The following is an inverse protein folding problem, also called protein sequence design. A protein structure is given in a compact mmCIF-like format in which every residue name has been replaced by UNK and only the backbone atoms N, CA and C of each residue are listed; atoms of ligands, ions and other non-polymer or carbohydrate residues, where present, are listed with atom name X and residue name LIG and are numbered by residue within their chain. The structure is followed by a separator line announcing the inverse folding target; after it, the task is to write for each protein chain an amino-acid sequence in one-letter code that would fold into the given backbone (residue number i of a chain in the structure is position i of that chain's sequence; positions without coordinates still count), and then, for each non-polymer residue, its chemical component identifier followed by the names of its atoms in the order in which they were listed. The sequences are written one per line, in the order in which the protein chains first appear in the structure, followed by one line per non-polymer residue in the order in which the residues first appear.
data_IF_850082439797
#
_entry.id   IF_850082439797
#
_cell.length_a   1.000
_cell.length_b   1.000
_cell.length_c   1.000
_cell.angle_alpha   90.00
_cell.angle_beta   90.00
_cell.angle_gamma   90.00
#
_symmetry.space_group_name_H-M   'P 1'
#
loop_
_entity.id
_entity.type
_entity.pdbx_description
1 polymer ?
#
# COMPACT_ATOMS: atom_id res chain seq x y z
N UNK A 1 24.18 36.19 -16.02
CA UNK A 1 23.76 35.03 -15.62
C UNK A 1 22.32 34.72 -15.44
N UNK A 2 22.05 35.08 -13.72
CA UNK A 2 21.04 35.09 -13.45
C UNK A 2 19.83 35.95 -14.19
N UNK A 3 19.95 37.16 -14.79
CA UNK A 3 19.16 38.33 -15.21
C UNK A 3 18.86 37.38 -16.13
N UNK A 4 19.71 37.38 -17.54
CA UNK A 4 20.49 36.43 -18.97
C UNK A 4 19.39 35.30 -18.60
N UNK A 5 19.17 34.87 -17.69
CA UNK A 5 18.49 33.62 -17.80
C UNK A 5 17.25 34.02 -17.39
N UNK A 6 16.76 35.05 -16.52
CA UNK A 6 15.54 35.47 -16.41
C UNK A 6 14.77 35.94 -17.57
N UNK A 7 15.33 36.74 -18.20
CA UNK A 7 14.77 37.45 -19.84
C UNK A 7 14.63 36.35 -20.93
N UNK A 8 15.23 34.97 -20.64
CA UNK A 8 15.19 34.10 -21.58
C UNK A 8 13.97 33.24 -20.97
N UNK A 9 13.20 33.19 -20.07
CA UNK A 9 12.08 32.49 -18.96
C UNK A 9 11.26 33.50 -19.34
N UNK A 10 11.03 34.54 -19.32
CA UNK A 10 10.11 35.72 -19.42
C UNK A 10 9.77 35.77 -21.13
N UNK A 11 10.73 35.66 -21.66
CA UNK A 11 10.64 36.13 -23.02
C UNK A 11 10.78 37.86 -23.21
N UNK A 12 11.18 38.37 -22.34
CA UNK A 12 11.60 40.03 -22.22
C UNK A 12 13.29 40.34 -22.40
N UNK A 13 13.02 41.49 -23.03
CA UNK A 13 14.10 42.18 -23.70
C UNK A 13 15.09 42.51 -22.33
N UNK A 14 14.72 43.23 -21.62
CA UNK A 14 15.11 43.37 -20.28
C UNK A 14 14.83 43.21 -18.91
N UNK A 15 15.28 42.89 -17.87
CA UNK A 15 15.27 42.09 -16.62
C UNK A 15 14.61 43.15 -15.83
N UNK A 16 13.66 42.89 -15.41
CA UNK A 16 13.32 43.76 -13.78
C UNK A 16 12.98 43.40 -12.86
N UNK A 17 13.09 43.32 -11.55
CA UNK A 17 12.74 42.80 -10.34
C UNK A 17 11.89 42.29 -10.00
N UNK A 18 11.30 41.23 -9.80
CA UNK A 18 9.98 40.36 -9.58
C UNK A 18 9.82 39.41 -11.09
N UNK A 19 10.38 39.78 -12.12
CA UNK A 19 10.16 39.05 -13.39
C UNK A 19 10.13 37.69 -13.04
N UNK A 20 11.41 36.81 -12.36
CA UNK A 20 11.15 35.54 -12.30
C UNK A 20 10.10 35.34 -11.33
N UNK A 21 9.53 36.16 -10.04
CA UNK A 21 8.68 35.75 -9.27
C UNK A 21 6.97 35.32 -9.86
N UNK A 22 6.81 36.47 -10.73
CA UNK A 22 5.78 36.31 -11.30
C UNK A 22 5.83 35.43 -12.30
N UNK A 23 6.71 35.06 -13.13
CA UNK A 23 7.09 33.58 -14.44
C UNK A 23 6.85 32.45 -13.35
N UNK A 24 7.02 32.34 -12.72
CA UNK A 24 7.28 31.13 -11.39
C UNK A 24 5.85 30.99 -11.17
N UNK A 25 5.21 31.82 -10.58
CA UNK A 25 3.77 31.73 -9.88
C UNK A 25 2.97 31.50 -11.11
N UNK A 26 2.88 31.88 -12.43
CA UNK A 26 2.27 31.92 -13.38
C UNK A 26 2.31 30.44 -13.84
N UNK A 27 3.70 30.01 -13.98
CA UNK A 27 3.98 28.33 -14.50
C UNK A 27 3.43 27.27 -13.37
N UNK A 28 3.46 27.79 -12.12
CA UNK A 28 3.14 26.81 -11.03
C UNK A 28 1.37 26.70 -11.29
N UNK A 29 1.02 27.95 -11.71
CA UNK A 29 -0.41 28.08 -11.03
C UNK A 29 -1.50 27.01 -12.56
N UNK A 30 -0.33 27.27 -13.85
CA UNK A 30 -0.89 26.93 -14.58
C UNK A 30 -0.65 24.98 -14.67
N UNK A 31 0.37 25.23 -14.13
CA UNK A 31 0.95 23.05 -13.79
C UNK A 31 -0.60 22.93 -12.95
N UNK A 32 -0.50 23.58 -12.11
CA UNK A 32 -2.16 23.09 -10.66
C UNK A 32 -3.28 23.28 -11.17
N UNK A 33 -3.79 23.80 -12.63
CA UNK A 33 -4.79 24.64 -13.40
C UNK A 33 -4.95 22.99 -13.88
N UNK A 34 -4.01 22.56 -14.71
CA UNK A 34 -3.66 21.84 -15.45
C UNK A 34 -3.78 20.39 -14.71
N UNK A 35 -3.42 20.24 -13.66
CA UNK A 35 -3.30 19.16 -12.63
C UNK A 35 -4.81 18.83 -12.31
N UNK A 36 -5.75 19.63 -12.10
CA UNK A 36 -7.21 20.10 -11.53
C UNK A 36 -8.03 20.04 -12.38
N UNK A 37 -7.48 19.66 -13.82
CA UNK A 37 -8.66 19.72 -14.88
C UNK A 37 -9.11 20.83 -15.31
N UNK A 38 -8.60 22.49 -14.42
CA UNK A 38 -9.30 23.08 -14.88
C UNK A 38 -8.35 24.67 -15.87
N UNK A 39 -8.96 25.42 -16.32
CA UNK A 39 -8.17 26.30 -17.14
C UNK A 39 -7.48 27.31 -16.86
N UNK A 40 -7.75 28.04 -14.99
CA UNK A 40 -7.06 28.72 -14.73
C UNK A 40 -6.86 27.94 -12.90
N UNK A 41 -6.05 28.56 -12.69
CA UNK A 41 -5.86 28.05 -10.78
C UNK A 41 -6.54 29.03 -9.68
N UNK A 42 -7.61 28.56 -8.97
CA UNK A 42 -8.31 29.25 -7.66
C UNK A 42 -7.43 28.40 -6.90
N UNK A 43 -7.57 29.71 -5.89
CA UNK A 43 -6.74 29.36 -4.17
C UNK A 43 -8.00 28.23 -3.67
N UNK A 44 -6.98 27.01 -3.11
CA UNK A 44 -8.27 25.74 -2.41
C UNK A 44 -7.73 24.78 -3.86
N UNK A 45 -7.86 24.58 -5.17
CA UNK A 45 -8.27 23.63 -5.78
C UNK A 45 -7.46 22.43 -6.32
N UNK A 46 -5.80 22.30 -5.35
CA UNK A 46 -4.75 21.83 -5.26
C UNK A 46 -5.65 20.63 -3.96
N UNK A 47 -5.82 21.20 -2.75
CA UNK A 47 -6.62 20.64 -1.63
C UNK A 47 -8.01 20.33 -2.23
N UNK A 48 -8.22 20.46 -2.76
CA UNK A 48 -10.14 19.90 -2.99
C UNK A 48 -9.55 18.75 -4.15
N UNK A 49 -8.82 18.71 -5.04
CA UNK A 49 -8.49 17.85 -5.85
C UNK A 49 -7.73 16.84 -5.53
N UNK A 50 -6.91 16.84 -4.22
CA UNK A 50 -6.08 15.91 -3.48
C UNK A 50 -7.18 14.84 -2.73
N UNK A 51 -8.22 15.82 -2.28
CA UNK A 51 -9.20 15.25 -1.38
C UNK A 51 -10.08 14.27 -1.93
N UNK A 52 -10.25 14.81 -3.14
CA UNK A 52 -11.38 14.02 -3.91
C UNK A 52 -10.48 13.05 -4.86
N UNK A 53 -9.69 12.84 -4.95
CA UNK A 53 -9.06 11.74 -5.57
C UNK A 53 -8.60 10.71 -4.27
N UNK A 54 -8.04 11.07 -2.91
CA UNK A 54 -7.95 10.23 -1.75
C UNK A 54 -9.67 9.31 -1.45
N UNK A 55 -10.77 10.74 -1.27
CA UNK A 55 -12.08 9.60 -1.10
C UNK A 55 -12.26 8.69 -2.18
N UNK A 56 -12.02 8.91 -3.47
CA UNK A 56 -12.41 8.08 -4.29
C UNK A 56 -11.65 6.78 -3.94
N UNK A 57 -10.17 7.34 -4.21
CA UNK A 57 -9.79 5.60 -3.53
C UNK A 57 -9.98 4.95 -2.35
N UNK A 58 -9.86 5.90 -1.78
CA UNK A 58 -11.14 5.24 -0.14
C UNK A 58 -12.19 4.06 -0.63
N UNK A 59 -12.92 5.15 -1.28
CA UNK A 59 -14.53 4.25 -1.64
C UNK A 59 -14.10 3.34 -2.50
N UNK A 60 -13.29 2.94 -3.47
CA UNK A 60 -13.14 1.97 -4.20
C UNK A 60 -12.16 0.75 -3.53
N UNK A 61 -11.64 1.18 -2.20
CA UNK A 61 -10.82 0.45 -1.40
C UNK A 61 -11.69 -0.03 -0.89
N UNK A 62 -12.47 0.27 0.10
CA UNK A 62 -13.88 -0.72 0.69
C UNK A 62 -15.15 -0.76 0.10
N UNK A 63 -15.12 -0.42 -1.52
CA UNK A 63 -16.68 -1.02 -2.16
C UNK A 63 -17.50 -0.16 -1.41
N UNK A 64 -17.46 1.12 -0.96
CA UNK A 64 -18.48 1.92 -0.95
C UNK A 64 -18.43 3.10 -1.76
N UNK A 65 -19.90 3.71 -1.51
CA UNK A 65 -19.99 4.90 -2.79
C UNK A 65 -19.12 6.06 -2.19
N UNK A 66 -18.91 6.48 -1.05
CA UNK A 66 -18.74 7.74 -0.37
C UNK A 66 -17.86 7.64 0.96
N UNK A 67 -16.59 8.41 1.31
CA UNK A 67 -15.55 8.14 2.34
C UNK A 67 -16.38 8.76 3.80
N UNK A 68 -16.06 7.91 4.02
CA UNK A 68 -16.58 8.14 6.05
C UNK A 68 -14.95 7.97 6.85
N UNK A 69 -15.14 8.63 7.99
CA UNK A 69 -14.02 8.44 9.10
C UNK A 69 -13.63 7.32 9.14
N UNK A 70 -12.87 6.57 9.46
CA UNK A 70 -12.56 5.00 9.82
C UNK A 70 -12.64 3.82 8.80
N UNK A 71 -13.15 4.20 7.57
CA UNK A 71 -13.84 3.57 6.47
C UNK A 71 -12.16 2.09 6.45
N UNK A 72 -11.41 2.72 5.73
CA UNK A 72 -9.73 2.13 5.85
C UNK A 72 -9.61 1.21 6.58
N UNK A 73 -9.61 1.41 8.36
CA UNK A 73 -9.81 1.00 9.53
C UNK A 73 -10.05 -0.41 9.55
N UNK A 74 -11.87 0.17 9.45
CA UNK A 74 -12.72 -0.90 9.13
C UNK A 74 -12.78 -2.41 8.43
N UNK A 75 -12.19 -1.67 7.06
CA UNK A 75 -12.04 -2.31 6.07
C UNK A 75 -10.61 -3.11 5.87
N UNK A 76 -9.72 -2.66 6.70
CA UNK A 76 -8.76 -3.55 7.33
C UNK A 76 -8.89 -4.54 8.06
N UNK A 77 -9.43 -4.20 9.43
CA UNK A 77 -10.22 -5.00 10.22
C UNK A 77 -10.63 -6.08 9.71
N UNK A 78 -11.84 -6.19 8.83
CA UNK A 78 -13.10 -6.96 8.33
C UNK A 78 -12.26 -8.09 6.94
N UNK A 79 -11.37 -7.50 6.27
CA UNK A 79 -10.34 -8.65 5.55
C UNK A 79 -9.43 -9.29 6.89
N UNK A 80 -8.79 -8.28 7.78
CA UNK A 80 -8.22 -9.72 9.15
C UNK A 80 -8.82 -10.71 9.46
N UNK A 81 -10.09 -10.57 9.71
CA UNK A 81 -11.24 -11.20 10.53
C UNK A 81 -11.32 -12.62 9.50
N UNK A 82 -11.71 -11.98 8.28
CA UNK A 82 -11.83 -13.18 6.97
C UNK A 82 -10.63 -14.10 7.08
N UNK A 83 -9.71 -13.49 6.73
CA UNK A 83 -8.31 -14.39 6.67
C UNK A 83 -8.13 -14.97 8.00
N UNK A 84 -8.01 -14.61 9.04
CA UNK A 84 -8.14 -15.49 9.94
C UNK A 84 -8.78 -16.78 10.32
N UNK A 85 -10.20 -16.25 9.51
CA UNK A 85 -11.45 -17.36 9.57
C UNK A 85 -10.69 -18.46 8.23
N UNK A 86 -10.40 -17.68 7.10
CA UNK A 86 -9.97 -18.36 6.28
C UNK A 86 -8.60 -19.62 6.28
N UNK A 87 -7.59 -19.01 7.19
CA UNK A 87 -6.33 -19.52 7.39
C UNK A 87 -6.74 -20.51 8.86
N UNK A 88 -7.51 -19.96 10.01
CA UNK A 88 -7.20 -20.80 10.91
C UNK A 88 -8.60 -21.62 11.50
N UNK A 89 -9.45 -21.42 10.47
CA UNK A 89 -10.90 -22.26 10.57
C UNK A 89 -11.43 -21.84 11.77
N UNK A 90 -10.82 -20.38 12.68
CA UNK A 90 -12.13 -20.12 13.52
C UNK A 90 -12.09 -18.73 13.49
N UNK A 91 -12.85 -18.13 14.70
CA UNK A 91 -13.43 -17.04 14.47
C UNK A 91 -12.30 -15.82 14.93
N UNK A 92 -12.27 -14.57 14.54
CA UNK A 92 -11.20 -14.07 14.52
C UNK A 92 -10.63 -12.98 15.84
N UNK A 93 -12.13 -12.98 16.98
CA UNK A 93 -12.32 -12.98 17.95
C UNK A 93 -10.92 -13.73 19.18
N UNK A 94 -11.42 -14.74 18.60
CA UNK A 94 -10.39 -16.24 18.95
C UNK A 94 -9.17 -16.25 18.95
N UNK A 95 -8.39 -15.43 18.18
CA UNK A 95 -7.31 -15.12 17.41
C UNK A 95 -6.80 -15.28 18.83
N UNK A 96 -5.37 -16.19 18.96
CA UNK A 96 -4.46 -15.51 19.85
C UNK A 96 -3.01 -15.53 18.77
N UNK A 97 -2.08 -14.31 19.26
CA UNK A 97 -0.94 -13.99 18.87
C UNK A 97 0.16 -15.55 19.14
N UNK A 98 0.82 -16.38 17.55
CA UNK A 98 1.12 -17.68 17.31
C UNK A 98 0.35 -18.68 16.83
N UNK A 99 -0.95 -18.55 16.66
CA UNK A 99 -1.76 -19.25 16.21
C UNK A 99 -1.40 -20.39 14.64
N UNK A 100 -1.23 -18.92 13.89
CA UNK A 100 -1.03 -18.98 12.45
C UNK A 100 0.20 -19.60 12.54
N UNK A 101 1.49 -19.30 13.36
CA UNK A 101 2.54 -19.65 13.07
C UNK A 101 2.33 -21.35 13.91
N UNK A 102 1.55 -21.33 14.84
CA UNK A 102 1.40 -23.36 15.20
C UNK A 102 0.39 -23.82 13.89
N UNK A 103 -0.34 -23.52 13.21
CA UNK A 103 -1.19 -24.47 12.28
C UNK A 103 -0.08 -24.49 10.75
N UNK A 104 0.65 -23.23 11.00
CA UNK A 104 1.70 -23.75 9.87
C UNK A 104 2.80 -24.80 10.17
N UNK A 105 3.32 -24.79 11.50
CA UNK A 105 4.28 -25.63 12.03
C UNK A 105 3.35 -27.05 12.23
N UNK A 106 2.45 -27.34 12.84
CA UNK A 106 1.12 -28.39 12.57
C UNK A 106 1.03 -29.06 11.31
N UNK A 107 0.98 -28.11 10.16
CA UNK A 107 0.44 -28.73 9.08
C UNK A 107 1.67 -29.29 8.32
N UNK A 108 3.25 -28.69 8.55
CA UNK A 108 4.21 -28.81 8.06
C UNK A 108 4.76 -30.15 8.74
N UNK A 109 4.52 -30.53 9.93
CA UNK A 109 5.20 -31.67 10.71
C UNK A 109 4.11 -32.72 10.69
N UNK A 110 2.77 -32.52 10.84
CA UNK A 110 1.84 -33.22 10.60
C UNK A 110 1.45 -33.77 11.62
N UNK A 111 1.86 -32.85 12.98
CA UNK A 111 0.99 -33.25 13.98
C UNK A 111 0.14 -32.19 15.03
N UNK A 112 -0.57 -32.86 15.36
CA UNK A 112 -1.63 -31.51 16.15
C UNK A 112 -0.98 -31.33 17.29
N UNK A 113 -0.22 -31.22 18.23
CA UNK A 113 0.79 -30.31 19.05
C UNK A 113 2.19 -30.64 18.60
N UNK A 114 2.45 -29.23 18.29
CA UNK A 114 4.06 -29.06 17.91
C UNK A 114 4.99 -29.43 18.96
N UNK A 115 5.83 -30.08 19.13
CA UNK A 115 6.82 -30.17 19.82
C UNK A 115 8.82 -30.01 18.90
N UNK A 116 9.13 -29.08 19.76
CA UNK A 116 10.25 -29.30 19.91
C UNK A 116 11.09 -30.08 19.21
N UNK A 117 12.16 -30.25 17.80
CA UNK A 117 12.15 -31.33 17.36
C UNK A 117 11.46 -32.10 16.31
N UNK A 118 10.61 -31.62 15.82
CA UNK A 118 9.32 -32.49 15.01
C UNK A 118 9.65 -31.76 13.80
N UNK A 119 10.09 -30.82 13.41
CA UNK A 119 10.31 -30.36 12.09
C UNK A 119 11.76 -31.02 11.60
N UNK A 120 12.99 -31.25 12.46
CA UNK A 120 14.21 -31.57 12.26
C UNK A 120 13.81 -33.09 11.77
N UNK A 121 12.82 -33.99 12.82
CA UNK A 121 12.41 -35.39 12.58
C UNK A 121 11.64 -35.32 10.84
N UNK A 122 11.03 -34.75 10.85
CA UNK A 122 10.21 -34.61 9.46
C UNK A 122 10.89 -34.33 8.56
N UNK A 123 11.95 -33.54 8.46
CA UNK A 123 12.65 -33.21 7.30
C UNK A 123 14.06 -34.41 7.11
N UNK A 124 14.04 -34.92 8.12
CA UNK A 124 15.18 -36.13 8.31
C UNK A 124 14.28 -37.49 7.89
N UNK A 125 12.96 -37.49 7.98
CA UNK A 125 12.49 -38.64 8.20
C UNK A 125 11.68 -38.52 6.29
N UNK A 126 11.78 -37.60 5.63
CA UNK A 126 11.51 -37.28 4.03
C UNK A 126 12.84 -37.34 3.46
N UNK A 127 14.10 -36.77 4.20
CA UNK A 127 15.71 -37.27 3.41
C UNK A 127 15.80 -38.39 3.17
N UNK A 128 15.89 -39.13 4.56
CA UNK A 128 16.07 -40.63 4.34
C UNK A 128 15.00 -41.91 4.28
N UNK A 129 13.68 -41.33 4.45
CA UNK A 129 12.16 -42.30 3.79
C UNK A 129 12.63 -42.38 2.50
N UNK A 130 13.15 -41.50 1.77
CA UNK A 130 12.90 -41.72 0.50
C UNK A 130 14.35 -42.68 -0.30
N UNK A 131 15.23 -42.37 0.55
CA UNK A 131 16.15 -43.64 -0.17
C UNK A 131 15.66 -44.98 0.29
N UNK A 132 15.15 -45.34 1.33
CA UNK A 132 14.55 -46.69 1.94
C UNK A 132 13.33 -47.40 0.50
N UNK A 133 12.79 -46.75 0.13
CA UNK A 133 11.80 -46.62 -1.33
C UNK A 133 12.62 -47.35 -2.24
N UNK A 134 13.49 -46.86 -2.79
CA UNK A 134 14.41 -46.88 -3.92
C UNK A 134 14.96 -47.90 -3.34
N UNK A 135 15.11 -48.95 -2.73
CA UNK A 135 16.14 -49.93 -3.09
C UNK A 135 15.34 -51.17 -2.55
N UNK A 136 15.02 -51.68 -3.68
CA UNK A 136 14.28 -53.09 -3.41
C UNK A 136 14.53 -53.39 -4.88
N UNK A 137 15.13 -54.02 -5.48
CA UNK A 137 15.52 -55.26 -6.44
C UNK A 137 16.00 -56.21 -5.82
#
# INVERSE_FOLDING_TARGET
MSKDLTCELTGKDDYEFGDLSTELDKRVKNSVATFCGKDEYEVGDLSKEIDSRVQKGVAEFTGKDNYEFGDVSKEIESRRRKWIGDVLGKNADDYEFGDITKKALSNFTGNDEYQFGDVSKKIMGDLFGKRKRGGSK
#
